data_IF_532492946989
#
_entry.id   IF_532492946989
#
_cell.length_a   1.000
_cell.length_b   1.000
_cell.length_c   1.000
_cell.angle_alpha   90.00
_cell.angle_beta   90.00
_cell.angle_gamma   90.00
#
_symmetry.space_group_name_H-M   'P 1'
#
loop_
_entity.id
_entity.type
_entity.pdbx_description
1 polymer ?
#
# COMPACT_ATOMS: atom_id res chain seq x y z
N UNK A 1 18.83 -27.56 23.68
CA UNK A 1 17.55 -27.11 23.88
C UNK A 1 17.72 -25.76 22.37
N UNK A 2 16.92 -26.63 21.28
CA UNK A 2 16.95 -26.52 19.94
C UNK A 2 17.27 -25.20 19.41
N UNK A 3 18.83 -25.42 18.33
CA UNK A 3 19.15 -24.43 17.64
C UNK A 3 18.25 -24.24 16.62
N UNK A 4 17.31 -23.19 16.59
CA UNK A 4 16.99 -22.37 15.25
C UNK A 4 16.76 -23.18 13.83
N UNK A 5 15.30 -24.22 13.87
CA UNK A 5 14.62 -24.30 12.90
C UNK A 5 14.07 -22.82 11.96
N UNK A 6 15.48 -21.88 10.84
CA UNK A 6 15.49 -21.12 10.18
C UNK A 6 14.31 -21.97 9.25
N UNK A 7 13.63 -21.15 8.26
CA UNK A 7 12.81 -21.59 7.38
C UNK A 7 13.82 -21.54 6.05
N UNK A 8 13.39 -22.53 5.49
CA UNK A 8 14.45 -22.50 3.61
C UNK A 8 14.55 -20.88 3.42
N UNK A 9 15.55 -20.64 2.96
CA UNK A 9 15.95 -19.33 2.86
C UNK A 9 15.05 -19.19 1.12
N UNK A 10 14.34 -17.79 1.37
CA UNK A 10 13.76 -16.92 -0.21
C UNK A 10 14.39 -16.27 -1.11
N UNK A 11 15.01 -16.56 -1.89
CA UNK A 11 16.05 -16.41 -3.13
C UNK A 11 15.05 -15.54 -4.04
N UNK A 12 15.90 -13.83 -4.40
CA UNK A 12 15.89 -13.10 -4.92
C UNK A 12 16.92 -12.91 -5.73
N UNK A 13 16.68 -13.69 -7.02
CA UNK A 13 18.11 -12.67 -7.93
C UNK A 13 17.26 -12.80 -9.53
N UNK A 14 18.86 -12.36 -10.32
CA UNK A 14 18.22 -12.34 -11.71
C UNK A 14 18.94 -13.43 -12.49
N UNK A 15 18.47 -13.46 -13.71
CA UNK A 15 18.99 -14.37 -14.74
C UNK A 15 21.17 -14.01 -14.77
N UNK A 16 21.43 -15.12 -14.75
CA UNK A 16 23.31 -15.00 -14.38
C UNK A 16 23.57 -14.25 -13.09
N UNK A 17 23.04 -13.90 -11.79
CA UNK A 17 23.66 -13.52 -10.79
C UNK A 17 22.97 -14.21 -9.87
N UNK A 18 23.98 -14.68 -8.63
CA UNK A 18 24.21 -15.47 -7.54
C UNK A 18 23.87 -14.20 -6.87
N UNK A 19 22.48 -14.40 -5.53
CA UNK A 19 22.80 -13.55 -4.44
C UNK A 19 23.46 -13.35 -3.62
N UNK A 20 24.41 -11.83 -3.16
CA UNK A 20 25.39 -11.47 -2.50
C UNK A 20 25.12 -11.05 -1.38
N UNK A 21 23.56 -11.01 -1.02
CA UNK A 21 23.37 -9.93 0.51
C UNK A 21 22.47 -11.06 1.14
N UNK A 22 22.61 -11.23 2.33
CA UNK A 22 21.44 -11.91 3.51
C UNK A 22 20.72 -10.90 4.42
N UNK A 23 19.76 -11.25 4.15
CA UNK A 23 18.73 -10.36 4.79
C UNK A 23 17.98 -11.48 5.82
N UNK A 24 17.85 -11.19 7.41
CA UNK A 24 17.49 -12.19 8.22
C UNK A 24 15.84 -10.88 8.69
N UNK A 25 14.94 -11.57 8.57
CA UNK A 25 13.62 -10.80 8.56
C UNK A 25 13.11 -11.51 9.58
N UNK A 26 13.09 -11.07 11.19
CA UNK A 26 12.58 -11.99 11.79
C UNK A 26 13.21 -13.38 11.87
N UNK A 27 12.49 -14.69 11.61
CA UNK A 27 12.41 -16.23 11.55
C UNK A 27 12.99 -16.33 9.94
N UNK A 28 12.81 -15.57 8.90
CA UNK A 28 12.85 -15.66 7.89
C UNK A 28 14.22 -15.50 7.32
N UNK A 29 15.12 -16.23 6.60
CA UNK A 29 15.92 -15.57 5.93
C UNK A 29 16.19 -15.71 4.49
N UNK A 30 16.50 -14.38 3.89
CA UNK A 30 16.34 -13.61 2.43
C UNK A 30 17.48 -13.97 1.65
N UNK A 31 18.37 -14.40 0.69
CA UNK A 31 19.10 -14.31 -0.31
C UNK A 31 19.18 -13.52 -1.57
N UNK A 32 19.39 -12.16 -1.94
CA UNK A 32 19.44 -11.27 -2.05
C UNK A 32 20.42 -10.61 -3.34
N UNK A 33 19.97 -10.77 -4.76
CA UNK A 33 21.24 -9.72 -5.30
C UNK A 33 21.11 -8.36 -5.22
N UNK A 34 22.16 -7.75 -4.77
CA UNK A 34 22.16 -6.49 -4.30
C UNK A 34 22.21 -5.46 -5.33
N UNK A 35 22.68 -5.29 -6.72
CA UNK A 35 22.41 -4.84 -7.76
C UNK A 35 20.90 -4.53 -8.13
N UNK A 36 19.87 -5.26 -8.18
CA UNK A 36 18.82 -4.78 -8.01
C UNK A 36 18.55 -4.20 -6.99
N UNK A 37 18.70 -3.99 -5.67
CA UNK A 37 18.14 -3.42 -4.55
C UNK A 37 18.96 -2.22 -5.24
N UNK A 38 20.24 -1.80 -5.71
CA UNK A 38 20.71 -0.58 -5.58
C UNK A 38 19.91 0.19 -6.67
N UNK A 39 20.07 -0.37 -7.70
CA UNK A 39 18.71 0.34 -8.92
C UNK A 39 17.63 1.36 -7.76
N UNK A 40 16.84 0.43 -7.33
CA UNK A 40 15.02 0.81 -6.96
C UNK A 40 14.89 0.86 -5.50
N UNK A 41 15.97 0.94 -5.12
CA UNK A 41 15.71 1.69 -3.39
C UNK A 41 17.11 2.13 -3.07
N UNK A 42 16.97 3.73 -3.09
CA UNK A 42 18.17 4.51 -2.74
C UNK A 42 18.63 4.40 -1.65
N UNK A 43 18.16 3.83 -0.37
CA UNK A 43 18.79 3.32 1.20
C UNK A 43 19.32 2.49 0.69
N UNK A 44 19.18 0.93 0.32
CA UNK A 44 20.37 -0.12 -0.11
C UNK A 44 21.89 0.45 -1.39
N UNK A 45 21.09 1.80 -2.41
CA UNK A 45 22.35 2.71 -2.89
C UNK A 45 23.33 2.99 -1.96
N UNK A 46 22.94 4.23 -1.02
CA UNK A 46 23.46 4.68 -0.01
C UNK A 46 24.59 3.59 0.99
N UNK A 47 23.63 2.96 1.89
CA UNK A 47 24.10 1.93 2.36
C UNK A 47 24.88 0.88 2.31
N UNK A 48 24.97 0.12 1.14
CA UNK A 48 25.76 -0.72 0.23
C UNK A 48 27.08 -0.10 -0.64
N UNK A 49 27.04 1.14 -0.61
CA UNK A 49 28.38 1.93 -1.29
C UNK A 49 28.46 3.25 -0.60
N UNK A 50 28.52 2.86 0.93
CA UNK A 50 28.60 4.64 1.59
C UNK A 50 30.17 5.38 1.47
N UNK A 51 29.86 6.28 0.91
CA UNK A 51 31.10 7.10 0.32
C UNK A 51 32.01 7.94 1.39
N UNK A 52 31.75 6.94 2.51
CA UNK A 52 32.99 8.05 3.84
C UNK A 52 32.52 6.67 4.70
N UNK A 53 31.99 4.85 4.80
CA UNK A 53 31.35 4.65 6.00
C UNK A 53 32.01 3.41 6.22
N UNK A 54 31.15 2.39 7.19
CA UNK A 54 31.82 0.75 7.11
C UNK A 54 30.86 -0.21 6.06
N UNK A 55 31.76 -0.14 5.35
CA UNK A 55 30.81 -1.61 4.53
C UNK A 55 30.75 -2.90 5.10
N UNK A 56 29.34 -2.75 4.99
CA UNK A 56 28.43 -3.99 5.55
C UNK A 56 29.00 -5.05 5.42
N UNK A 57 29.65 -6.09 6.29
CA UNK A 57 29.84 -7.61 5.49
C UNK A 57 29.48 -8.89 6.09
N UNK A 58 29.60 -9.83 5.99
CA UNK A 58 29.44 -10.76 5.88
C UNK A 58 29.76 -11.83 6.76
N UNK A 59 28.89 -12.92 7.90
CA UNK A 59 29.79 -14.06 8.49
C UNK A 59 30.12 -14.81 7.73
N UNK A 60 29.46 -15.09 6.66
CA UNK A 60 29.71 -16.05 5.44
C UNK A 60 30.38 -15.30 4.40
N UNK A 61 31.57 -16.26 3.58
CA UNK A 61 32.46 -16.02 2.83
C UNK A 61 31.49 -16.13 1.35
N UNK A 62 30.42 -16.87 1.38
CA UNK A 62 29.56 -16.76 0.22
C UNK A 62 28.66 -15.71 -0.14
N UNK A 63 28.66 -14.59 1.21
CA UNK A 63 28.07 -13.05 0.50
C UNK A 63 28.62 -11.76 0.87
N UNK A 64 28.46 -10.45 0.96
CA UNK A 64 28.95 -9.33 0.98
C UNK A 64 28.65 -8.87 1.76
N UNK A 65 27.80 -8.99 2.74
CA UNK A 65 27.01 -8.16 3.90
C UNK A 65 25.52 -8.93 4.11
N UNK A 66 25.76 -8.99 5.70
CA UNK A 66 24.25 -9.37 6.86
C UNK A 66 23.49 -8.29 7.11
N UNK A 67 22.17 -8.34 7.16
CA UNK A 67 20.96 -7.84 7.33
C UNK A 67 20.04 -8.15 8.24
N UNK A 68 19.72 -7.79 9.76
CA UNK A 68 19.69 -7.93 10.63
C UNK A 68 18.07 -7.15 11.20
N UNK A 69 16.87 -7.83 11.67
CA UNK A 69 15.89 -7.21 12.12
C UNK A 69 16.78 -6.31 13.32
N UNK A 70 16.02 -4.88 13.45
CA UNK A 70 16.20 -3.99 14.47
C UNK A 70 14.70 -3.69 15.26
N UNK A 71 14.21 -3.64 16.17
CA UNK A 71 13.34 -2.67 16.43
C UNK A 71 13.41 -1.14 16.11
N UNK A 72 12.33 -0.97 16.26
CA UNK A 72 12.30 0.66 15.37
C UNK A 72 11.16 1.43 16.52
N UNK A 73 11.39 2.45 17.01
CA UNK A 73 10.12 3.12 17.85
C UNK A 73 9.19 3.44 17.10
N UNK A 74 9.28 4.16 15.84
CA UNK A 74 8.35 5.08 14.82
C UNK A 74 8.07 3.83 13.94
N UNK A 75 8.63 2.99 13.00
CA UNK A 75 8.40 2.25 12.19
C UNK A 75 8.06 0.60 12.22
N UNK A 76 8.46 0.74 13.75
CA UNK A 76 7.69 -0.94 13.99
C UNK A 76 9.41 -1.87 13.70
N UNK A 77 10.02 -1.95 13.00
CA UNK A 77 10.66 -2.72 12.63
C UNK A 77 11.71 -2.17 11.24
N UNK A 78 12.78 -2.25 11.16
CA UNK A 78 13.70 -2.11 10.08
C UNK A 78 15.27 -2.89 10.16
N UNK A 79 15.42 -2.92 8.67
CA UNK A 79 16.89 -3.41 8.71
C UNK A 79 18.17 -2.93 8.96
N UNK A 80 19.03 -3.71 9.71
CA UNK A 80 20.03 -3.11 10.13
C UNK A 80 21.59 -4.12 9.24
N UNK A 81 22.52 -3.07 9.51
CA UNK A 81 23.47 -4.12 9.11
C UNK A 81 24.80 -4.17 10.15
N UNK A 82 24.49 -3.51 11.13
CA UNK A 82 25.24 -3.71 12.93
C UNK A 82 25.47 -5.39 13.00
N UNK A 83 26.52 -5.98 13.66
CA UNK A 83 26.32 -7.15 13.67
C UNK A 83 25.39 -7.27 15.29
N UNK A 84 25.71 -6.65 15.72
CA UNK A 84 25.05 -6.34 17.81
C UNK A 84 23.59 -7.02 17.33
N UNK A 85 23.02 -6.27 16.02
CA UNK A 85 21.61 -6.32 16.20
C UNK A 85 20.90 -7.50 15.77
N UNK A 86 22.23 -9.06 15.41
CA UNK A 86 21.57 -10.03 15.20
C UNK A 86 21.39 -10.81 16.66
N UNK A 87 21.48 -10.53 17.43
CA UNK A 87 21.05 -10.92 18.94
C UNK A 87 19.78 -10.24 19.64
N UNK A 88 19.42 -9.16 18.79
CA UNK A 88 18.35 -8.08 19.03
C UNK A 88 17.09 -9.38 19.64
N UNK A 89 16.41 -9.14 21.22
CA UNK A 89 15.33 -10.10 21.29
C UNK A 89 14.53 -8.91 20.84
N UNK A 90 13.43 -9.82 19.54
CA UNK A 90 12.19 -9.40 18.92
C UNK A 90 11.11 -9.73 19.34
N UNK A 91 10.82 -10.21 20.84
CA UNK A 91 9.88 -10.53 21.40
C UNK A 91 8.65 -9.65 21.72
N UNK A 92 9.38 -8.23 22.03
CA UNK A 92 8.06 -7.33 22.52
C UNK A 92 7.96 -6.50 21.37
N UNK A 93 8.20 -7.20 20.19
CA UNK A 93 7.51 -6.90 19.31
C UNK A 93 5.81 -7.51 19.03
N UNK A 94 5.35 -6.39 19.21
CA UNK A 94 3.10 -6.15 19.35
C UNK A 94 2.71 -6.62 17.69
N UNK A 95 3.60 -5.88 16.64
CA UNK A 95 2.84 -6.45 15.29
C UNK A 95 2.73 -8.32 14.83
N UNK A 96 2.56 -8.60 13.86
CA UNK A 96 2.32 -9.59 13.21
C UNK A 96 3.43 -10.24 12.09
N UNK A 97 4.27 -11.20 12.39
CA UNK A 97 5.30 -11.05 12.27
C UNK A 97 5.28 -11.49 10.89
N UNK A 98 4.38 -12.42 10.55
CA UNK A 98 4.15 -13.51 9.41
C UNK A 98 3.28 -12.25 8.16
N UNK A 99 2.76 -10.98 8.94
CA UNK A 99 2.20 -10.16 7.74
C UNK A 99 3.49 -9.36 7.73
N UNK A 100 4.21 -8.78 8.30
CA UNK A 100 5.50 -7.96 7.85
C UNK A 100 6.35 -8.97 6.98
N UNK A 101 6.67 -10.29 7.15
CA UNK A 101 7.55 -10.80 6.07
C UNK A 101 7.05 -10.94 4.67
N UNK A 102 5.55 -11.23 5.00
CA UNK A 102 4.75 -11.40 3.41
C UNK A 102 4.61 -10.01 2.81
N UNK A 103 4.50 -8.61 3.67
CA UNK A 103 4.64 -7.31 3.03
C UNK A 103 6.23 -6.90 2.38
N UNK A 104 7.42 -7.27 3.24
CA UNK A 104 8.45 -7.19 2.99
C UNK A 104 8.90 -8.17 1.55
N UNK A 105 8.60 -9.47 1.66
CA UNK A 105 8.21 -10.60 0.65
C UNK A 105 8.00 -10.06 -1.03
N UNK A 106 6.30 -9.35 -0.69
CA UNK A 106 6.39 -9.05 -1.85
C UNK A 106 6.78 -7.60 -1.99
N UNK A 107 7.36 -6.63 -1.37
CA UNK A 107 8.41 -5.80 -1.65
C UNK A 107 9.48 -6.15 -2.58
N UNK A 108 10.01 -7.11 -2.34
CA UNK A 108 11.41 -7.87 -2.91
C UNK A 108 10.70 -8.05 -4.00
N UNK A 109 9.40 -8.97 -4.25
CA UNK A 109 8.81 -9.42 -5.33
C UNK A 109 8.83 -8.31 -6.47
N UNK A 110 8.62 -6.82 -6.14
CA UNK A 110 8.03 -6.05 -6.93
C UNK A 110 9.38 -4.94 -7.27
N UNK A 111 10.48 -5.56 -6.18
CA UNK A 111 11.98 -4.65 -6.94
C UNK A 111 12.84 -5.89 -7.86
N UNK A 112 12.46 -7.18 -8.08
CA UNK A 112 12.30 -8.09 -8.43
C UNK A 112 12.07 -8.48 -10.11
N UNK A 113 10.81 -7.53 -10.18
CA UNK A 113 9.65 -7.97 -11.30
C UNK A 113 9.40 -9.29 -11.33
N UNK A 114 9.06 -10.18 -10.10
CA UNK A 114 8.36 -11.65 -9.46
C UNK A 114 6.79 -11.12 -9.22
N UNK A 115 6.02 -11.62 -9.98
CA UNK A 115 4.59 -11.46 -9.54
C UNK A 115 4.44 -11.79 -8.12
N UNK A 116 3.46 -11.70 -7.68
CA UNK A 116 2.58 -11.47 -6.19
C UNK A 116 1.28 -11.27 -6.13
N UNK A 117 0.69 -11.41 -5.13
CA UNK A 117 -0.79 -11.42 -4.90
C UNK A 117 -0.57 -10.66 -3.56
N UNK A 118 -1.64 -9.39 -3.55
CA UNK A 118 -2.44 -8.66 -2.33
C UNK A 118 -3.70 -9.20 -2.18
N UNK A 119 -3.84 -9.56 -0.89
CA UNK A 119 -4.94 -10.13 -0.31
C UNK A 119 -5.83 -9.25 0.14
N UNK A 120 -5.20 -7.53 0.82
CA UNK A 120 -6.24 -6.80 1.35
C UNK A 120 -5.37 -5.28 1.10
N UNK A 121 -6.26 -4.46 1.42
CA UNK A 121 -5.48 -2.85 1.63
C UNK A 121 -4.80 -2.76 2.54
N UNK A 122 -4.81 -3.53 4.00
CA UNK A 122 -3.46 -3.56 5.16
C UNK A 122 -2.29 -3.85 4.21
N UNK A 123 -2.40 -5.01 3.64
CA UNK A 123 -1.09 -5.63 3.07
C UNK A 123 -0.13 -4.43 2.10
N UNK A 124 -0.84 -3.74 1.70
CA UNK A 124 -0.54 -2.91 0.72
C UNK A 124 -0.10 -1.40 1.44
N UNK A 125 -0.92 -1.30 2.54
CA UNK A 125 -0.05 -0.18 3.65
C UNK A 125 1.16 -0.39 4.11
N UNK A 126 1.23 -1.46 4.80
CA UNK A 126 2.37 -2.33 5.16
C UNK A 126 3.31 -2.18 3.88
N UNK A 127 3.01 -2.72 2.87
CA UNK A 127 3.91 -2.46 1.55
C UNK A 127 4.67 -0.88 1.45
N UNK A 128 3.34 -0.24 1.49
CA UNK A 128 4.09 1.54 0.75
C UNK A 128 4.76 1.85 2.30
N UNK A 129 4.66 1.46 3.50
CA UNK A 129 5.48 2.04 4.84
C UNK A 129 6.78 1.83 4.27
N UNK A 130 7.40 0.30 4.26
CA UNK A 130 8.13 -0.41 3.74
C UNK A 130 8.57 0.57 2.90
N UNK A 131 8.15 0.60 1.56
CA UNK A 131 8.74 0.94 0.37
C UNK A 131 9.15 3.05 0.54
N UNK A 132 8.29 3.40 1.58
CA UNK A 132 8.35 4.79 2.13
C UNK A 132 10.46 4.95 2.90
N UNK A 133 10.20 4.36 3.47
CA UNK A 133 11.38 3.56 4.45
C UNK A 133 12.58 3.64 3.31
N UNK A 134 12.17 2.42 2.58
CA UNK A 134 13.71 2.49 1.96
C UNK A 134 13.79 3.15 0.55
N UNK A 135 12.58 3.78 0.75
CA UNK A 135 12.79 4.75 -0.91
C UNK A 135 12.77 4.30 -2.38
N UNK A 136 11.77 3.53 -1.97
CA UNK A 136 11.18 2.43 -3.36
C UNK A 136 9.95 2.50 -3.89
N UNK A 137 9.35 3.58 -3.68
CA UNK A 137 7.76 4.10 -3.65
C UNK A 137 7.85 3.69 -5.41
N UNK A 138 8.54 4.21 -6.41
CA UNK A 138 8.09 4.19 -7.82
C UNK A 138 8.19 2.68 -8.21
N UNK A 139 8.90 2.28 -8.05
CA UNK A 139 9.07 0.60 -8.30
C UNK A 139 7.73 0.21 -8.28
N UNK A 140 7.46 0.00 -6.64
CA UNK A 140 5.57 -0.60 -6.34
C UNK A 140 4.70 0.09 -6.96
N UNK A 141 4.78 1.59 -6.92
CA UNK A 141 3.81 2.09 -8.01
C UNK A 141 3.67 1.37 -9.15
N UNK A 142 4.98 1.18 -9.92
CA UNK A 142 4.79 0.33 -11.60
C UNK A 142 4.54 -1.07 -11.22
N UNK A 143 4.60 -1.70 -10.22
CA UNK A 143 4.76 -3.34 -10.22
C UNK A 143 2.87 -3.51 -9.59
N UNK A 144 2.28 -2.80 -9.33
CA UNK A 144 1.38 -2.55 -8.71
C UNK A 144 -0.01 -2.38 -9.57
N UNK A 145 0.58 -1.90 -10.81
CA UNK A 145 -0.05 -1.70 -12.20
C UNK A 145 -0.52 -3.02 -12.96
N UNK A 146 0.28 -3.99 -12.68
CA UNK A 146 0.09 -5.81 -12.55
C UNK A 146 -0.45 -6.50 -11.94
N UNK A 147 -0.04 -6.38 -10.38
CA UNK A 147 -0.49 -7.19 -9.40
C UNK A 147 -2.24 -7.02 -9.01
N UNK A 148 -2.56 -5.82 -9.67
CA UNK A 148 -4.27 -5.25 -9.21
C UNK A 148 -4.91 -6.12 -10.09
N UNK A 149 -5.03 -6.42 -11.63
CA UNK A 149 -5.24 -7.20 -12.53
C UNK A 149 -5.26 -8.74 -11.77
N UNK A 150 -4.04 -9.11 -11.28
CA UNK A 150 -4.04 -10.69 -11.03
C UNK A 150 -4.85 -11.10 -9.53
N UNK A 151 -5.17 -9.76 -8.59
CA UNK A 151 -5.56 -10.42 -7.49
C UNK A 151 -7.02 -9.54 -7.49
N UNK A 152 -8.00 -10.63 -7.35
CA UNK A 152 -9.94 -10.34 -7.67
C UNK A 152 -9.56 -9.63 -5.55
N UNK A 153 -9.62 -10.56 -4.76
CA UNK A 153 -9.45 -10.63 -3.47
C UNK A 153 -9.43 -9.01 -3.45
N UNK A 154 -7.80 -8.13 -3.88
CA UNK A 154 -7.72 -6.81 -3.22
C UNK A 154 -8.78 -5.88 -3.23
N UNK A 155 -9.35 -6.00 -4.68
CA UNK A 155 -10.33 -5.36 -5.18
C UNK A 155 -11.85 -5.11 -4.07
N UNK A 156 -12.19 -6.51 -3.40
CA UNK A 156 -13.01 -6.48 -2.19
C UNK A 156 -12.66 -5.81 -1.36
N UNK A 157 -11.31 -5.81 -1.01
CA UNK A 157 -10.82 -4.91 0.33
C UNK A 157 -10.91 -3.29 -0.04
N UNK A 158 -10.84 -2.66 -1.32
CA UNK A 158 -11.29 -1.64 -1.33
C UNK A 158 -12.52 -1.06 -1.07
N UNK A 159 -13.47 -1.94 -1.00
CA UNK A 159 -15.09 -1.19 -0.23
C UNK A 159 -14.82 -1.16 1.14
N UNK A 160 -13.75 -2.60 1.50
CA UNK A 160 -13.87 -2.44 3.00
C UNK A 160 -13.44 -1.35 3.72
N UNK A 161 -12.25 -0.66 3.12
CA UNK A 161 -11.21 0.26 4.10
C UNK A 161 -10.63 1.09 3.08
N UNK A 162 -11.59 2.16 2.12
CA UNK A 162 -11.07 3.21 1.18
C UNK A 162 -10.16 4.11 1.72
N UNK A 163 -10.32 4.41 3.00
CA UNK A 163 -9.48 5.93 3.63
C UNK A 163 -7.74 5.44 3.47
N UNK A 164 -7.75 4.12 4.29
CA UNK A 164 -6.20 3.82 4.13
C UNK A 164 -5.60 3.33 3.06
N UNK A 165 -6.35 2.92 1.81
CA UNK A 165 -6.09 2.70 0.56
C UNK A 165 -5.62 4.10 -0.17
N UNK A 166 -6.50 5.32 -0.21
CA UNK A 166 -6.40 6.43 -0.78
C UNK A 166 -5.23 6.85 0.12
N UNK A 167 -4.93 6.83 1.11
CA UNK A 167 -3.53 7.42 1.55
C UNK A 167 -2.40 6.84 1.14
N UNK A 168 -2.38 5.11 0.96
CA UNK A 168 -1.09 4.58 0.57
C UNK A 168 -1.14 4.95 -0.84
N UNK A 169 -2.42 5.24 -1.85
CA UNK A 169 -1.89 4.98 -3.21
C UNK A 169 -1.82 6.79 -3.67
N UNK A 170 -2.01 7.67 -2.61
CA UNK A 170 -1.96 9.09 -2.03
C UNK A 170 0.22 8.93 -2.54
N UNK A 171 0.77 8.38 -1.32
CA UNK A 171 1.95 7.77 -1.27
C UNK A 171 3.05 7.34 -2.19
N UNK A 172 1.96 6.17 -3.14
CA UNK A 172 2.56 6.07 -4.14
C UNK A 172 2.74 6.29 -5.63
N UNK A 173 1.40 7.54 -5.29
CA UNK A 173 1.09 8.03 -6.20
C UNK A 173 1.03 7.78 -7.59
N UNK A 174 -0.11 6.48 -7.28
CA UNK A 174 -0.78 5.85 -8.08
C UNK A 174 -2.02 6.31 -9.10
N UNK A 175 -1.90 6.17 -10.05
CA UNK A 175 -3.70 7.27 -10.32
C UNK A 175 -4.36 6.04 -10.59
N UNK A 176 -4.46 5.05 -11.31
CA UNK A 176 -5.46 4.42 -11.28
C UNK A 176 -6.26 3.72 -9.49
N UNK A 177 -5.31 3.35 -8.82
CA UNK A 177 -5.30 3.19 -7.40
C UNK A 177 -6.47 4.30 -7.08
N UNK A 178 -5.33 5.20 -7.31
CA UNK A 178 -6.03 6.98 -6.21
C UNK A 178 -7.43 6.85 -6.78
N UNK A 179 -8.18 6.78 -7.88
CA UNK A 179 -9.00 6.90 -8.69
C UNK A 179 -10.42 6.20 -8.01
N UNK A 180 -9.72 4.98 -8.10
CA UNK A 180 -10.75 3.93 -7.26
C UNK A 180 -10.86 3.93 -6.09
N UNK A 181 -10.12 4.27 -4.95
CA UNK A 181 -10.02 4.38 -3.82
C UNK A 181 -10.49 5.79 -3.63
N UNK A 182 -10.70 7.10 -4.23
CA UNK A 182 -11.52 8.23 -4.59
C UNK A 182 -12.56 8.21 -4.54
N UNK A 183 -13.00 7.38 -5.50
CA UNK A 183 -14.38 7.51 -5.77
C UNK A 183 -15.16 6.49 -4.64
N UNK A 184 -14.64 5.46 -4.22
CA UNK A 184 -15.07 4.78 -3.23
C UNK A 184 -15.45 5.60 -1.65
N UNK A 185 -14.20 6.65 -0.97
CA UNK A 185 -14.44 7.71 -0.46
C UNK A 185 -15.48 8.46 -0.47
N UNK A 186 -16.30 8.43 -1.35
CA UNK A 186 -16.78 9.48 -1.87
C UNK A 186 -18.57 8.69 -1.45
N UNK A 187 -18.45 7.97 -1.36
CA UNK A 187 -19.56 6.75 -0.95
C UNK A 187 -19.96 6.19 -0.01
N UNK A 188 -20.98 6.61 1.30
CA UNK A 188 -22.12 6.62 0.62
C UNK A 188 -22.37 8.53 0.97
N UNK A 189 -23.43 8.76 0.17
CA UNK A 189 -23.60 9.91 -0.10
C UNK A 189 -24.43 10.98 1.01
N UNK A 190 -24.92 9.90 1.78
CA UNK A 190 -25.60 10.35 3.58
C UNK A 190 -24.99 10.48 4.48
N UNK A 191 -23.60 9.70 4.40
CA UNK A 191 -22.74 10.22 5.13
C UNK A 191 -21.16 9.64 4.96
N UNK A 192 -20.77 10.21 3.97
CA UNK A 192 -19.33 10.30 3.42
C UNK A 192 -18.43 10.17 3.90
N UNK A 193 -17.43 8.65 3.60
CA UNK A 193 -16.23 8.28 4.63
C UNK A 193 -15.14 8.93 4.48
N UNK A 194 -14.80 10.19 3.19
CA UNK A 194 -14.01 11.28 3.77
C UNK A 194 -13.60 11.75 4.86
N UNK A 195 -14.35 12.39 5.37
CA UNK A 195 -14.88 13.12 6.81
C UNK A 195 -13.94 12.35 8.01
N UNK A 196 -13.28 10.67 7.55
CA UNK A 196 -12.80 10.43 8.76
C UNK A 196 -11.27 10.99 8.43
N UNK A 197 -10.95 11.86 7.02
CA UNK A 197 -10.03 12.30 6.54
C UNK A 197 -9.39 13.98 7.23
N UNK A 198 -10.37 14.29 7.68
CA UNK A 198 -9.94 15.42 8.27
C UNK A 198 -9.09 16.02 8.94
N UNK A 199 -8.94 15.14 10.01
CA UNK A 199 -7.73 15.24 11.13
C UNK A 199 -6.48 15.03 10.72
N UNK A 200 -6.32 13.77 10.02
CA UNK A 200 -5.02 13.52 9.44
C UNK A 200 -4.17 13.69 8.06
N UNK A 201 -5.52 14.14 7.13
CA UNK A 201 -4.58 14.56 5.74
C UNK A 201 -5.60 15.59 5.30
N UNK A 202 -5.62 17.08 5.85
CA UNK A 202 -6.04 18.08 5.26
C UNK A 202 -6.60 18.55 3.93
N UNK A 203 -5.09 18.24 3.22
CA UNK A 203 -4.96 18.22 1.58
C UNK A 203 -5.98 17.54 0.63
N UNK A 204 -6.22 16.27 1.12
CA UNK A 204 -6.70 14.83 0.83
C UNK A 204 -8.65 15.05 1.09
N UNK A 205 -8.90 15.89 2.19
CA UNK A 205 -9.99 16.15 2.85
C UNK A 205 -10.45 17.09 1.93
N UNK A 206 -10.02 18.43 1.55
CA UNK A 206 -10.86 19.38 1.04
C UNK A 206 -10.47 18.74 -0.46
N UNK A 207 -9.59 18.20 -1.23
CA UNK A 207 -10.12 17.51 -2.67
C UNK A 207 -11.49 16.65 -2.56
N UNK A 208 -11.58 15.54 -1.75
CA UNK A 208 -12.60 15.55 -1.73
C UNK A 208 -13.92 15.74 -1.07
N UNK A 209 -13.56 16.84 -0.28
CA UNK A 209 -15.04 17.97 -0.12
C UNK A 209 -15.36 18.86 -1.11
N UNK A 210 -14.33 18.90 -2.05
CA UNK A 210 -14.68 19.89 -3.23
C UNK A 210 -15.16 18.88 -3.95
N UNK A 211 -14.83 18.06 -4.37
CA UNK A 211 -15.37 16.65 -5.87
C UNK A 211 -17.37 16.44 -4.73
N UNK A 212 -17.08 16.18 -3.61
CA UNK A 212 -18.34 16.20 -3.26
C UNK A 212 -19.68 17.07 -3.08
N UNK A 213 -18.87 18.27 -3.07
CA UNK A 213 -19.84 19.22 -3.33
C UNK A 213 -20.26 19.49 -5.01
N UNK A 214 -19.19 19.27 -5.57
CA UNK A 214 -19.57 19.71 -6.93
C UNK A 214 -20.66 18.42 -7.31
N UNK A 215 -20.28 17.12 -7.21
CA UNK A 215 -21.52 15.81 -7.26
C UNK A 215 -22.68 16.59 -6.34
N UNK A 216 -22.65 17.04 -5.48
CA UNK A 216 -23.85 17.25 -4.99
C UNK A 216 -24.62 18.11 -5.68
N UNK A 217 -24.53 19.55 -6.13
CA UNK A 217 -24.85 20.48 -6.86
C UNK A 217 -25.22 20.04 -8.63
N UNK A 218 -24.51 19.17 -9.00
CA UNK A 218 -24.97 18.46 -9.91
C UNK A 218 -26.68 17.37 -9.99
N UNK A 219 -26.51 16.52 -8.78
CA UNK A 219 -27.54 15.94 -8.15
C UNK A 219 -28.87 17.27 -7.77
N UNK A 220 -28.45 17.89 -7.15
CA UNK A 220 -29.20 18.97 -6.79
C UNK A 220 -29.67 19.33 -8.41
N UNK A 221 -29.07 19.59 -9.17
CA UNK A 221 -29.86 20.20 -10.28
C UNK A 221 -30.62 19.74 -11.45
N UNK A 222 -30.19 18.08 -11.43
CA UNK A 222 -30.71 17.42 -11.88
C UNK A 222 -32.17 16.95 -11.00
N UNK A 223 -32.11 16.63 -9.78
CA UNK A 223 -33.54 16.51 -8.89
C UNK A 223 -34.59 17.73 -9.44
N UNK A 224 -34.10 18.85 -9.12
CA UNK A 224 -34.69 20.19 -9.67
C UNK A 224 -35.39 20.06 -11.10
N UNK A 225 -34.65 19.40 -12.05
CA UNK A 225 -35.50 19.42 -13.26
C UNK A 225 -36.40 18.08 -13.77
N UNK A 226 -36.30 17.33 -12.46
CA UNK A 226 -37.05 16.04 -12.26
C UNK A 226 -38.13 16.31 -12.39
N UNK A 227 -37.78 17.21 -10.83
CA UNK A 227 -39.18 17.59 -10.20
C UNK A 227 -40.17 18.91 -10.96
N UNK A 228 -39.30 19.56 -12.07
CA UNK A 228 -40.18 20.17 -12.87
C UNK A 228 -41.07 19.42 -14.00
N UNK A 229 -40.44 18.79 -14.46
CA UNK A 229 -40.87 17.95 -15.59
C UNK A 229 -41.82 17.28 -15.19
N UNK A 230 -42.05 16.59 -14.23
CA UNK A 230 -43.03 15.42 -13.32
C UNK A 230 -44.56 16.85 -12.76
N UNK A 231 -43.87 18.19 -12.33
CA UNK A 231 -44.61 19.18 -11.73
C UNK A 231 -45.89 19.56 -13.50
N UNK A 232 -44.79 19.20 -14.42
CA UNK A 232 -45.70 19.78 -15.68
C UNK A 232 -46.37 18.59 -16.42
N UNK A 233 -45.95 17.50 -16.00
CA UNK A 233 -46.91 16.24 -16.80
C UNK A 233 -47.60 15.92 -16.30
N UNK A 234 -47.88 15.37 -14.36
CA UNK A 234 -48.98 15.37 -13.73
C UNK A 234 -50.13 16.36 -13.61
N UNK A 235 -50.32 17.48 -13.86
CA UNK A 235 -51.65 18.51 -13.83
C UNK A 235 -52.22 17.62 -15.07
N UNK A 236 -51.67 17.42 -16.04
CA UNK A 236 -52.80 16.45 -16.82
C UNK A 236 -53.52 15.50 -16.26
N UNK A 237 -53.06 14.33 -15.42
CA UNK A 237 -54.07 12.88 -15.41
C UNK A 237 -54.65 13.56 -14.13
N UNK A 238 -54.29 14.89 -13.13
CA UNK A 238 -54.88 15.35 -12.52
C UNK A 238 -56.63 16.15 -13.40
N UNK A 239 -56.36 16.47 -13.69
CA UNK A 239 -57.64 17.25 -15.10
C UNK A 239 -58.71 16.43 -15.87
N UNK A 240 -57.73 15.02 -15.71
CA UNK A 240 -59.21 13.86 -15.97
C UNK A 240 -60.17 13.68 -15.37
N UNK A 241 -59.66 14.00 -13.81
CA UNK A 241 -60.79 13.56 -12.46
C UNK A 241 -61.59 14.69 -12.11
N UNK A 242 -60.62 16.13 -12.74
CA UNK A 242 -62.68 16.69 -12.64
C UNK A 242 -63.78 17.20 -13.68
N UNK A 243 -63.78 16.37 -14.65
CA UNK A 243 -64.86 16.29 -15.32
C UNK A 243 -65.79 15.86 -15.09
N UNK A 244 -65.78 14.80 -14.58
CA UNK A 244 -67.17 14.24 -13.68
C UNK A 244 -67.55 14.83 -12.64
N UNK A 245 -67.98 15.90 -12.38
CA UNK A 245 -69.24 16.47 -11.60
C UNK A 245 -70.63 16.21 -12.03
N UNK A 246 -71.17 15.92 -11.15
CA UNK A 246 -72.99 15.35 -12.03
C UNK A 246 -73.69 16.73 -11.46
#
# INVERSE_FOLDING_TARGET
MDSNLRCSPIIFTTPRHKPDIRMFVFDQDFHVYSGLLKVHAAFFETMLEPSGGIIPTSTSPLFKSDWYTTLDKDLGWVLSSDPKCEHENLSTFQGSISREQQAFTNLLSAIFSKEYLLANASELEFMTKLADYYRCLPIVSHSLSGTIYSSPDFFNSIRSDPCTLLISAFKLRHPLLFREAFIMVLRPWSDPVYKQLEKNYPKLFNQADGAYKEVDAKISKFHRHLFQIAATDFPVVARSYTAVSW
#
